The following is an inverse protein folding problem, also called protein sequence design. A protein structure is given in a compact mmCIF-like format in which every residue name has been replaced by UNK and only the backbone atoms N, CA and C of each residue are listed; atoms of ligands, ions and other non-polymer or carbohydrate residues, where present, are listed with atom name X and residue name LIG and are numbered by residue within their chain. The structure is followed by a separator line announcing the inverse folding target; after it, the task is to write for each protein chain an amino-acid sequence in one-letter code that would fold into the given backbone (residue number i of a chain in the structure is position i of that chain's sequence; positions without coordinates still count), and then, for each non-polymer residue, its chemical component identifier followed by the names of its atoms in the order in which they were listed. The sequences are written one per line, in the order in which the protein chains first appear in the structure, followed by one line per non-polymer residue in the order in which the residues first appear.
data_IF_539731100851
#
_entry.id   IF_539731100851
#
_cell.length_a   1.000
_cell.length_b   1.000
_cell.length_c   1.000
_cell.angle_alpha   90.00
_cell.angle_beta   90.00
_cell.angle_gamma   90.00
#
_symmetry.space_group_name_H-M   'P 1'
#
loop_
_entity.id
_entity.type
_entity.pdbx_description
1 polymer ?
#
# COMPACT_ATOMS: atom_id res chain seq x y z
N UNK A 1 69.47 -56.02 24.44
CA UNK A 1 69.11 -54.49 23.80
C UNK A 1 69.64 -54.81 22.74
N UNK A 2 68.64 -55.20 21.53
CA UNK A 2 68.62 -55.22 20.16
C UNK A 2 67.80 -53.88 19.58
N UNK A 3 68.65 -52.92 19.34
CA UNK A 3 68.58 -51.87 18.22
C UNK A 3 68.22 -51.78 17.06
N UNK A 4 67.02 -52.28 16.83
CA UNK A 4 66.59 -52.18 15.74
C UNK A 4 66.99 -51.12 14.97
N UNK A 5 67.72 -51.21 13.75
CA UNK A 5 68.14 -50.18 13.11
C UNK A 5 67.24 -49.52 12.44
N UNK A 6 66.33 -49.24 12.03
CA UNK A 6 65.48 -48.37 11.07
C UNK A 6 66.00 -48.09 9.88
N UNK A 7 66.35 -48.62 8.78
CA UNK A 7 66.96 -48.35 7.67
C UNK A 7 66.30 -47.36 6.84
N UNK A 8 67.24 -46.40 6.24
CA UNK A 8 66.80 -44.96 5.90
C UNK A 8 65.92 -45.10 5.10
N UNK A 9 65.94 -46.38 4.04
CA UNK A 9 64.60 -46.21 3.32
C UNK A 9 63.00 -46.10 4.08
N UNK A 10 63.19 -47.17 5.33
CA UNK A 10 62.06 -46.22 6.34
C UNK A 10 61.85 -45.45 6.56
N UNK A 11 62.64 -44.30 6.74
CA UNK A 11 62.22 -43.10 7.15
C UNK A 11 62.08 -42.10 6.11
N UNK A 12 62.52 -41.94 4.75
CA UNK A 12 61.45 -41.25 3.53
C UNK A 12 60.49 -41.70 3.32
N UNK A 13 60.20 -43.03 3.68
CA UNK A 13 58.53 -43.42 3.58
C UNK A 13 58.03 -43.08 4.77
N UNK A 14 58.57 -42.63 5.93
CA UNK A 14 57.75 -42.21 7.37
C UNK A 14 57.54 -41.12 6.91
N UNK A 15 58.48 -39.94 6.56
CA UNK A 15 58.31 -38.06 6.00
C UNK A 15 57.32 -38.18 5.11
N UNK A 16 56.78 -39.08 3.93
CA UNK A 16 55.63 -39.12 2.91
C UNK A 16 54.10 -39.59 3.29
N UNK A 17 54.40 -39.84 4.59
CA UNK A 17 53.28 -39.95 5.33
C UNK A 17 52.78 -39.32 6.75
N UNK A 18 53.74 -37.71 6.66
CA UNK A 18 53.01 -37.06 7.40
C UNK A 18 52.04 -35.65 7.01
N UNK A 19 50.95 -35.74 7.39
CA UNK A 19 50.34 -34.66 7.15
C UNK A 19 50.24 -33.26 7.69
N UNK A 20 50.83 -32.35 7.38
CA UNK A 20 51.35 -31.13 8.17
C UNK A 20 49.85 -30.08 7.66
N UNK A 21 48.64 -29.79 8.90
CA UNK A 21 47.97 -28.81 8.87
C UNK A 21 47.85 -27.50 8.92
N UNK A 22 47.80 -26.55 8.35
CA UNK A 22 48.78 -25.17 8.75
C UNK A 22 47.77 -24.65 9.70
N UNK A 23 47.83 -23.34 10.00
CA UNK A 23 47.34 -22.24 10.97
C UNK A 23 45.98 -21.58 9.72
N UNK A 24 44.93 -22.40 10.30
CA UNK A 24 44.21 -21.81 9.02
C UNK A 24 43.63 -22.58 8.18
N UNK A 25 43.84 -23.83 8.41
CA UNK A 25 43.57 -24.66 7.40
C UNK A 25 42.80 -26.16 8.17
N UNK A 26 42.12 -26.53 7.60
CA UNK A 26 41.12 -27.70 8.14
C UNK A 26 41.27 -28.62 7.32
N UNK A 27 41.61 -30.18 7.50
CA UNK A 27 42.14 -31.30 6.84
C UNK A 27 41.23 -32.15 6.83
N UNK A 28 40.50 -32.54 6.33
CA UNK A 28 39.24 -33.86 6.22
C UNK A 28 40.19 -35.19 5.78
N UNK A 29 39.90 -36.01 6.38
CA UNK A 29 40.59 -37.57 6.73
C UNK A 29 39.75 -38.57 6.59
N UNK A 30 39.94 -39.55 5.71
CA UNK A 30 39.61 -40.71 6.02
C UNK A 30 40.17 -41.32 6.22
N UNK A 31 39.79 -42.35 6.94
CA UNK A 31 40.90 -42.87 7.97
C UNK A 31 40.88 -44.75 7.02
N UNK A 32 41.80 -45.39 7.75
CA UNK A 32 41.78 -46.78 7.25
C UNK A 32 40.89 -47.54 7.78
N UNK A 33 39.69 -47.79 9.04
CA UNK A 33 38.68 -47.88 8.71
C UNK A 33 37.50 -47.39 8.52
N UNK A 34 37.56 -46.93 7.75
CA UNK A 34 36.69 -45.66 6.53
C UNK A 34 36.24 -44.92 7.94
N UNK A 35 35.83 -44.49 8.53
CA UNK A 35 35.76 -43.07 9.20
C UNK A 35 36.58 -42.18 8.75
N UNK A 36 35.57 -41.04 8.74
CA UNK A 36 35.86 -39.64 8.33
C UNK A 36 36.52 -38.78 9.65
N UNK A 37 37.53 -38.16 9.78
CA UNK A 37 37.71 -37.25 10.91
C UNK A 37 38.37 -35.86 10.13
N UNK A 38 37.93 -35.08 10.92
CA UNK A 38 38.22 -33.29 10.98
C UNK A 38 39.62 -33.20 11.63
N UNK A 39 40.83 -32.74 11.06
CA UNK A 39 41.86 -32.45 11.46
C UNK A 39 42.23 -30.87 11.62
N UNK A 40 42.54 -30.27 12.77
CA UNK A 40 42.83 -28.74 12.94
C UNK A 40 44.07 -28.47 12.68
N UNK A 41 44.78 -27.49 13.07
CA UNK A 41 45.87 -26.97 12.76
C UNK A 41 47.06 -28.07 14.10
N UNK A 42 48.13 -28.62 13.09
CA UNK A 42 48.77 -29.98 13.81
C UNK A 42 49.69 -30.74 12.45
N UNK A 43 50.74 -31.84 12.99
CA UNK A 43 51.62 -32.57 12.41
C UNK A 43 50.93 -33.82 12.90
N UNK A 44 50.22 -34.49 11.36
CA UNK A 44 49.87 -35.39 12.11
C UNK A 44 50.46 -36.88 11.20
N UNK A 45 50.72 -38.00 12.01
CA UNK A 45 51.28 -39.27 11.60
C UNK A 45 50.13 -39.98 10.65
N UNK A 46 50.58 -40.52 9.66
CA UNK A 46 49.46 -41.74 8.87
C UNK A 46 49.76 -42.49 9.29
N UNK A 47 50.67 -43.34 10.21
CA UNK A 47 50.34 -44.43 11.14
C UNK A 47 49.50 -44.47 12.03
N UNK A 48 49.22 -43.33 12.37
CA UNK A 48 47.60 -43.45 13.70
C UNK A 48 46.70 -43.00 13.31
N UNK A 49 46.91 -43.07 11.78
CA UNK A 49 45.36 -42.36 10.97
C UNK A 49 44.80 -43.02 9.72
N UNK A 50 45.98 -44.01 9.19
CA UNK A 50 46.35 -44.13 7.63
C UNK A 50 45.30 -44.08 6.83
N UNK A 51 45.35 -42.62 6.18
CA UNK A 51 44.23 -42.13 5.67
C UNK A 51 44.48 -41.74 4.03
N UNK A 52 43.91 -42.95 3.70
CA UNK A 52 43.20 -43.37 2.14
C UNK A 52 43.24 -42.41 1.23
N UNK A 53 42.78 -41.08 1.95
CA UNK A 53 43.00 -39.31 1.59
C UNK A 53 42.45 -38.46 2.19
N UNK A 54 42.99 -37.46 1.96
CA UNK A 54 43.48 -36.31 2.60
C UNK A 54 43.03 -35.18 1.95
N UNK A 55 41.82 -34.46 2.34
CA UNK A 55 41.66 -33.04 1.30
C UNK A 55 42.09 -31.85 2.24
N UNK A 56 42.71 -30.52 2.48
CA UNK A 56 43.53 -29.58 2.86
C UNK A 56 42.47 -28.11 2.36
N UNK A 57 41.60 -27.69 3.22
CA UNK A 57 40.87 -26.74 3.06
C UNK A 57 40.91 -25.34 3.60
N UNK A 58 40.91 -24.08 3.37
CA UNK A 58 41.20 -23.42 4.34
C UNK A 58 40.18 -23.24 5.24
N UNK A 59 40.21 -22.89 6.35
CA UNK A 59 39.10 -22.88 7.98
C UNK A 59 38.26 -21.66 7.23
N UNK A 60 38.14 -20.96 6.58
CA UNK A 60 37.60 -19.95 6.24
C UNK A 60 36.40 -20.17 4.97
N UNK A 61 36.55 -21.77 4.37
CA UNK A 61 35.90 -21.68 3.19
C UNK A 61 34.41 -22.47 3.72
N UNK A 62 33.28 -21.59 2.82
CA UNK A 62 31.84 -22.48 3.42
C UNK A 62 31.51 -23.88 3.27
N UNK A 63 32.28 -24.28 2.35
CA UNK A 63 32.34 -25.89 2.37
C UNK A 63 33.11 -26.74 1.88
N UNK A 64 33.83 -28.30 2.61
CA UNK A 64 34.46 -28.92 2.20
C UNK A 64 33.79 -30.43 1.78
N UNK A 65 34.41 -30.72 1.07
CA UNK A 65 33.59 -32.09 0.97
C UNK A 65 34.91 -33.47 0.75
N UNK A 66 34.79 -34.80 0.67
CA UNK A 66 35.48 -35.80 0.80
C UNK A 66 34.30 -37.31 0.23
N UNK A 67 34.65 -37.63 -0.62
CA UNK A 67 33.55 -38.36 -0.83
C UNK A 67 31.99 -38.23 -0.58
N UNK A 68 31.60 -38.82 0.38
CA UNK A 68 29.99 -39.10 0.66
C UNK A 68 30.05 -38.07 1.65
N UNK A 69 31.07 -37.11 2.23
CA UNK A 69 30.87 -36.97 3.16
C UNK A 69 31.35 -34.95 3.40
N UNK A 70 30.39 -34.24 3.85
CA UNK A 70 30.48 -32.90 3.72
C UNK A 70 30.13 -32.35 4.93
N UNK A 71 31.36 -31.56 5.02
CA UNK A 71 31.67 -30.41 6.08
C UNK A 71 30.74 -28.67 5.48
N UNK A 72 29.64 -28.08 6.22
CA UNK A 72 29.50 -27.02 5.89
C UNK A 72 29.96 -26.38 7.03
N UNK A 73 30.16 -24.56 6.80
CA UNK A 73 30.37 -23.71 7.54
C UNK A 73 29.26 -22.35 7.46
N UNK A 74 28.03 -22.85 8.11
CA UNK A 74 27.32 -21.60 7.94
C UNK A 74 27.99 -20.39 9.01
N UNK A 75 28.76 -19.22 8.31
CA UNK A 75 28.95 -18.01 9.77
C UNK A 75 27.53 -17.54 9.87
N UNK A 76 27.40 -16.52 11.06
CA UNK A 76 26.18 -16.12 11.55
C UNK A 76 26.20 -15.05 10.70
N UNK A 77 24.80 -15.00 10.41
CA UNK A 77 24.23 -14.05 9.87
C UNK A 77 23.28 -14.30 7.98
N UNK A 78 24.11 -15.58 8.22
CA UNK A 78 24.14 -16.22 6.47
C UNK A 78 23.11 -17.23 6.60
N UNK A 79 22.18 -18.00 5.58
CA UNK A 79 21.88 -19.48 5.42
C UNK A 79 22.57 -20.27 4.45
N UNK A 80 22.84 -21.81 4.72
CA UNK A 80 23.30 -22.32 3.94
C UNK A 80 22.51 -23.27 2.97
N UNK A 81 22.59 -22.60 1.78
CA UNK A 81 20.97 -23.20 1.07
C UNK A 81 21.79 -24.55 0.40
N UNK A 82 21.33 -25.39 0.55
CA UNK A 82 21.48 -26.92 0.14
C UNK A 82 20.09 -27.88 -0.28
N UNK A 83 20.64 -28.96 -1.35
CA UNK A 83 19.57 -30.09 -1.59
C UNK A 83 19.58 -31.39 -0.64
N UNK A 84 19.20 -32.33 -0.31
CA UNK A 84 19.18 -33.79 0.33
C UNK A 84 18.20 -34.25 -0.35
N UNK A 85 18.70 -35.54 -1.21
CA UNK A 85 17.73 -36.46 -1.79
C UNK A 85 16.85 -35.45 -3.19
N UNK A 86 17.05 -34.45 -3.42
CA UNK A 86 16.50 -33.17 -4.09
C UNK A 86 15.50 -32.21 -3.63
N UNK A 87 15.08 -32.59 -2.54
CA UNK A 87 14.28 -31.65 -2.07
C UNK A 87 15.18 -30.21 -0.88
N UNK A 88 14.90 -29.33 -1.17
CA UNK A 88 15.40 -28.12 -0.29
C UNK A 88 15.54 -28.55 0.87
N UNK A 89 17.37 -27.92 1.44
CA UNK A 89 17.43 -27.91 2.75
C UNK A 89 18.36 -26.66 2.78
N UNK A 90 17.47 -26.24 4.11
CA UNK A 90 18.21 -24.70 4.64
C UNK A 90 19.36 -24.77 5.91
N UNK A 91 20.37 -24.68 6.14
CA UNK A 91 21.24 -24.83 7.11
C UNK A 91 21.37 -23.63 7.91
N UNK A 92 20.72 -24.15 9.26
CA UNK A 92 21.05 -22.51 10.10
C UNK A 92 22.88 -22.36 9.63
N UNK A 93 23.06 -21.38 11.40
CA UNK A 93 24.59 -20.76 11.90
C UNK A 93 25.18 -22.06 11.89
N UNK A 94 26.17 -21.95 12.04
CA UNK A 94 26.66 -23.49 12.75
C UNK A 94 28.03 -24.52 11.38
N UNK A 95 28.54 -25.29 11.88
CA UNK A 95 29.35 -26.51 11.26
C UNK A 95 28.02 -27.42 11.15
N UNK A 96 27.66 -27.94 9.73
CA UNK A 96 27.21 -29.13 9.73
C UNK A 96 27.94 -30.25 9.21
N UNK A 97 27.79 -31.32 9.31
CA UNK A 97 28.52 -32.52 9.11
C UNK A 97 27.25 -33.40 8.27
N UNK A 98 27.48 -33.84 7.05
CA UNK A 98 26.47 -34.65 6.67
C UNK A 98 27.61 -35.62 6.04
N UNK A 99 26.69 -37.15 5.81
CA UNK A 99 27.62 -37.95 5.36
C UNK A 99 26.35 -38.91 4.63
N UNK A 100 26.25 -38.24 3.55
CA UNK A 100 25.22 -38.62 2.56
C UNK A 100 25.70 -37.83 0.88
N UNK A 101 25.75 -39.14 -0.10
CA UNK A 101 25.78 -38.92 -1.71
C UNK A 101 24.69 -38.27 -1.92
N UNK A 102 24.01 -38.43 -1.88
CA UNK A 102 22.59 -37.42 -2.21
C UNK A 102 22.57 -35.39 -1.41
N UNK A 103 23.40 -35.47 -0.91
CA UNK A 103 23.51 -34.15 -0.17
C UNK A 103 24.03 -33.11 -1.43
N UNK A 104 23.58 -31.92 -1.64
CA UNK A 104 24.80 -31.27 -2.43
C UNK A 104 24.31 -29.66 -1.84
N UNK A 105 25.66 -29.03 -1.32
CA UNK A 105 25.67 -28.07 -1.41
C UNK A 105 25.34 -26.71 -2.18
N UNK A 106 24.82 -26.01 -2.21
CA UNK A 106 24.80 -24.85 -3.27
C UNK A 106 25.88 -23.63 -3.06
N UNK A 107 25.35 -22.92 -1.96
CA UNK A 107 26.36 -21.34 -1.03
C UNK A 107 25.40 -20.86 -0.30
N UNK A 108 26.15 -20.32 0.64
CA UNK A 108 25.64 -19.42 1.93
C UNK A 108 25.16 -17.97 0.86
N UNK A 109 24.13 -17.83 1.92
CA UNK A 109 23.31 -16.51 1.56
C UNK A 109 23.52 -15.50 2.47
N UNK A 110 23.39 -14.18 2.52
CA UNK A 110 23.14 -13.23 3.63
C UNK A 110 21.63 -13.67 4.00
N UNK A 111 21.41 -12.89 5.32
CA UNK A 111 20.12 -13.25 5.78
C UNK A 111 19.40 -11.96 5.42
N UNK A 112 20.45 -10.83 5.25
CA UNK A 112 19.94 -9.29 4.81
C UNK A 112 18.99 -9.90 3.26
N UNK A 113 19.71 -10.62 2.33
CA UNK A 113 19.48 -10.82 1.05
C UNK A 113 17.71 -10.70 0.97
N UNK A 114 16.86 -9.77 0.12
CA UNK A 114 15.85 -9.43 -0.19
C UNK A 114 15.21 -10.77 -0.67
N UNK A 115 15.65 -11.55 -1.30
CA UNK A 115 15.31 -12.91 -2.21
C UNK A 115 16.29 -13.81 -2.16
N UNK A 116 15.90 -14.89 -1.49
CA UNK A 116 17.02 -16.39 -1.16
C UNK A 116 16.06 -17.14 -2.14
N UNK A 117 16.83 -18.01 -2.64
CA UNK A 117 15.95 -19.44 -3.42
C UNK A 117 16.95 -20.48 -3.40
N UNK A 118 16.12 -21.79 -3.41
CA UNK A 118 16.71 -22.93 -3.79
C UNK A 118 16.44 -24.13 -4.10
N UNK A 119 16.50 -24.25 -4.96
CA UNK A 119 14.95 -25.59 -5.64
C UNK A 119 14.00 -25.03 -5.65
N UNK A 120 13.03 -25.48 -4.84
CA UNK A 120 11.58 -24.73 -4.94
C UNK A 120 11.37 -24.58 -4.08
N UNK A 121 12.67 -24.05 -2.58
CA UNK A 121 12.03 -23.38 -1.36
C UNK A 121 12.81 -21.60 -1.83
N UNK A 122 11.70 -20.80 -1.06
CA UNK A 122 12.07 -19.56 -1.56
C UNK A 122 11.90 -18.67 -0.04
N UNK A 123 12.97 -17.94 0.53
CA UNK A 123 12.91 -16.77 1.39
C UNK A 123 12.79 -15.79 1.13
N UNK A 124 11.77 -14.92 1.27
CA UNK A 124 11.54 -13.50 1.18
C UNK A 124 11.37 -12.48 1.87
N UNK A 125 12.23 -11.61 2.16
CA UNK A 125 12.48 -10.51 3.02
C UNK A 125 12.18 -9.02 2.62
N UNK A 126 10.88 -8.93 3.06
CA UNK A 126 9.83 -7.78 2.57
C UNK A 126 10.48 -6.58 3.80
N UNK A 127 11.17 -5.47 3.16
CA UNK A 127 11.35 -4.02 3.81
C UNK A 127 10.16 -3.48 4.36
N UNK A 128 10.58 -2.73 5.38
CA UNK A 128 9.17 -2.11 6.40
C UNK A 128 8.53 -1.46 5.48
N UNK A 129 9.22 -0.72 4.44
CA UNK A 129 8.79 0.15 3.64
C UNK A 129 8.47 -0.10 2.26
N UNK A 130 8.26 -1.28 2.22
CA UNK A 130 7.84 -2.00 0.79
C UNK A 130 6.40 -3.15 1.02
N UNK A 131 6.26 -3.50 -0.17
CA UNK A 131 5.28 -4.74 -0.07
C UNK A 131 5.96 -5.72 -1.08
N UNK A 132 5.63 -6.94 -1.07
CA UNK A 132 6.12 -7.71 -1.48
C UNK A 132 4.73 -8.39 -2.42
N UNK A 133 5.44 -8.88 -4.05
CA UNK A 133 4.83 -9.32 -4.79
C UNK A 133 4.93 -10.57 -5.23
N UNK A 134 3.80 -11.71 -5.05
CA UNK A 134 4.11 -13.21 -5.53
C UNK A 134 2.83 -14.18 -6.16
N UNK A 135 3.37 -14.86 -7.25
CA UNK A 135 2.12 -15.87 -7.51
C UNK A 135 2.59 -17.38 -6.88
N UNK A 136 1.75 -17.84 -6.40
CA UNK A 136 1.40 -19.22 -5.93
C UNK A 136 0.53 -20.02 -6.69
N UNK A 137 0.50 -20.68 -7.37
CA UNK A 137 -0.01 -21.76 -7.99
C UNK A 137 -1.42 -20.89 -9.31
N UNK A 138 -0.71 -20.02 -9.31
CA UNK A 138 -1.28 -18.94 -10.29
C UNK A 138 -2.00 -18.03 -9.75
N UNK A 139 -2.31 -17.60 -8.30
CA UNK A 139 -3.17 -17.09 -7.22
C UNK A 139 -2.30 -15.89 -7.30
N UNK A 140 -2.43 -14.65 -7.34
CA UNK A 140 -1.58 -13.15 -6.78
C UNK A 140 -1.87 -13.24 -4.95
N UNK A 141 -0.64 -13.01 -4.67
CA UNK A 141 -0.39 -12.53 -3.05
C UNK A 141 0.67 -11.17 -2.94
N UNK A 142 -0.23 -10.51 -2.06
CA UNK A 142 0.57 -9.34 -1.50
C UNK A 142 1.28 -9.48 -0.57
N UNK A 143 2.94 -9.80 -0.45
CA UNK A 143 3.24 -10.16 1.35
C UNK A 143 4.06 -8.94 1.68
N UNK A 144 2.98 -8.65 3.10
CA UNK A 144 3.58 -7.55 4.20
C UNK A 144 4.77 -7.40 4.38
N UNK A 145 5.35 -6.40 4.76
CA UNK A 145 6.71 -6.15 5.92
C UNK A 145 7.11 -7.62 6.75
N UNK A 146 7.93 -7.90 6.51
CA UNK A 146 8.48 -9.19 7.05
C UNK A 146 8.95 -10.38 6.30
N UNK A 147 9.51 -11.29 7.15
CA UNK A 147 10.24 -12.57 6.16
C UNK A 147 9.22 -13.42 5.89
N UNK A 148 8.94 -14.01 4.96
CA UNK A 148 8.15 -14.97 4.33
C UNK A 148 8.90 -16.03 3.43
N UNK A 149 8.40 -17.52 3.53
CA UNK A 149 8.92 -18.76 3.19
C UNK A 149 8.12 -19.49 2.67
N UNK A 150 8.57 -19.84 1.56
CA UNK A 150 7.37 -21.09 0.62
C UNK A 150 8.17 -21.86 0.02
N UNK A 151 7.44 -23.17 -0.25
CA UNK A 151 8.42 -24.16 -0.45
C UNK A 151 7.40 -24.69 -1.68
N UNK A 152 7.31 -24.32 -2.85
CA UNK A 152 6.34 -24.79 -3.91
C UNK A 152 7.29 -24.65 -5.32
N UNK A 153 7.10 -25.68 -6.02
CA UNK A 153 7.62 -25.47 -7.59
C UNK A 153 7.26 -24.46 -8.47
N UNK A 154 6.01 -24.13 -8.30
CA UNK A 154 5.03 -22.38 -8.98
C UNK A 154 5.30 -21.66 -8.36
N UNK A 155 6.33 -21.34 -7.35
CA UNK A 155 5.90 -20.04 -6.95
C UNK A 155 7.15 -19.25 -7.51
N UNK A 156 6.14 -17.62 -8.11
CA UNK A 156 6.95 -17.10 -8.82
C UNK A 156 7.22 -15.65 -7.73
N UNK A 157 8.39 -15.07 -7.40
CA UNK A 157 8.52 -13.40 -7.06
C UNK A 157 8.46 -12.24 -8.29
N UNK A 158 7.69 -11.74 -8.15
CA UNK A 158 7.51 -10.43 -9.00
C UNK A 158 8.44 -9.37 -8.90
N UNK A 159 8.35 -8.96 -7.31
CA UNK A 159 9.59 -8.11 -6.67
C UNK A 159 9.00 -7.24 -5.76
N UNK A 160 8.83 -5.83 -5.68
CA UNK A 160 8.92 -4.68 -4.16
C UNK A 160 8.42 -4.04 -5.00
N UNK A 161 7.27 -3.24 -4.45
CA UNK A 161 6.86 -2.12 -4.72
C UNK A 161 6.50 -1.34 -3.61
N UNK A 162 6.33 0.18 -3.40
CA UNK A 162 6.44 0.93 -2.36
C UNK A 162 5.11 1.28 -1.70
N UNK A 163 5.20 0.42 -0.27
CA UNK A 163 4.19 0.74 0.91
C UNK A 163 3.61 1.64 0.64
N UNK A 164 3.59 2.75 0.04
CA UNK A 164 2.83 3.96 0.12
C UNK A 164 2.14 4.68 -1.36
N UNK A 165 2.82 3.41 -2.25
CA UNK A 165 1.86 3.39 -3.87
C UNK A 165 0.12 3.24 -3.62
N UNK A 166 -0.73 4.09 -4.11
CA UNK A 166 -1.88 4.58 -4.09
C UNK A 166 -2.60 3.29 -4.36
N UNK A 167 -1.90 2.59 -5.67
CA UNK A 167 -2.49 1.04 -5.78
C UNK A 167 -1.86 0.28 -6.10
N UNK A 168 -2.01 -0.99 -5.62
CA UNK A 168 -1.03 -1.85 -5.85
C UNK A 168 -1.95 -3.36 -6.54
N UNK A 169 -1.49 -4.10 -7.77
CA UNK A 169 -2.52 -4.84 -8.23
C UNK A 169 -1.73 -6.44 -8.51
N UNK A 170 -2.41 -7.07 -8.43
CA UNK A 170 -1.40 -8.60 -9.13
C UNK A 170 -2.87 -9.23 -8.83
N UNK A 171 -3.20 -10.31 -10.28
CA UNK A 171 -4.49 -10.42 -10.43
C UNK A 171 -5.67 -10.33 -9.92
N UNK A 172 -6.18 -10.72 -8.67
CA UNK A 172 -8.10 -10.29 -8.19
C UNK A 172 -7.06 -9.57 -6.89
N UNK A 173 -5.94 -9.83 -6.33
CA UNK A 173 -5.59 -9.06 -5.44
C UNK A 173 -4.94 -7.69 -5.09
N UNK A 174 -6.02 -6.35 -4.69
CA UNK A 174 -5.24 -5.23 -4.98
C UNK A 174 -5.18 -4.85 -3.38
N UNK A 175 -4.25 -4.50 -3.57
CA UNK A 175 -4.05 -2.95 -2.37
C UNK A 175 -4.12 -1.81 -2.27
N UNK A 176 -4.71 -1.07 -1.98
CA UNK A 176 -4.54 0.61 -1.86
C UNK A 176 -4.37 1.06 -0.20
N UNK A 177 -3.21 2.01 -0.37
CA UNK A 177 -3.14 2.88 0.02
C UNK A 177 -3.58 4.42 0.41
N UNK A 178 -4.29 4.84 1.07
CA UNK A 178 -5.25 6.24 1.25
C UNK A 178 -4.42 6.97 2.60
N UNK A 179 -3.55 8.04 1.79
CA UNK A 179 -3.08 9.06 3.19
C UNK A 179 -4.52 9.48 3.78
N UNK A 180 -3.81 10.43 4.98
CA UNK A 180 -4.50 11.07 5.76
C UNK A 180 -4.96 12.15 4.75
N UNK A 181 -6.73 12.62 4.91
CA UNK A 181 -6.81 14.00 4.10
C UNK A 181 -7.14 13.77 3.03
N UNK A 182 -6.88 12.24 2.05
CA UNK A 182 -7.17 11.77 1.07
C UNK A 182 -8.65 10.83 1.23
N UNK A 183 -9.11 10.85 -0.25
CA UNK A 183 -10.41 9.93 -0.40
C UNK A 183 -9.76 9.24 -1.86
N UNK A 184 -9.71 7.95 -1.46
CA UNK A 184 -9.72 6.97 -3.14
C UNK A 184 -11.23 7.10 -3.84
N UNK A 185 -10.96 7.33 -5.18
CA UNK A 185 -11.79 6.31 -5.95
C UNK A 185 -11.87 5.31 -6.34
N UNK A 186 -12.83 4.32 -5.81
CA UNK A 186 -12.47 2.85 -6.44
C UNK A 186 -13.91 2.11 -7.07
N UNK A 187 -14.35 1.19 -8.09
CA UNK A 187 -14.94 0.35 -8.13
C UNK A 187 -14.81 -1.35 -7.93
N UNK A 188 -15.41 -1.94 -7.07
CA UNK A 188 -15.23 -3.50 -6.71
C UNK A 188 -16.44 -3.67 -7.53
N UNK A 189 -15.93 -4.58 -8.39
CA UNK A 189 -17.28 -5.50 -8.52
C UNK A 189 -18.43 -4.83 -9.68
N UNK A 190 -18.14 -3.73 -10.46
CA UNK A 190 -19.19 -2.54 -10.70
C UNK A 190 -19.99 -1.68 -9.51
N UNK A 191 -19.71 -1.57 -8.09
CA UNK A 191 -20.02 -1.17 -7.23
C UNK A 191 -19.11 0.01 -6.44
N UNK A 192 -19.41 1.39 -6.83
CA UNK A 192 -18.73 2.77 -6.63
C UNK A 192 -18.46 2.64 -5.23
N UNK A 193 -17.01 2.68 -4.33
CA UNK A 193 -16.89 3.09 -3.45
C UNK A 193 -15.56 4.72 -2.97
N UNK A 194 -16.24 5.01 -1.77
CA UNK A 194 -15.15 6.48 -1.54
C UNK A 194 -14.68 5.98 -0.68
N UNK A 195 -13.32 5.31 -0.41
CA UNK A 195 -12.85 5.11 0.65
C UNK A 195 -12.21 5.95 1.42
N UNK A 196 -11.91 6.65 2.48
CA UNK A 196 -11.27 7.35 3.87
C UNK A 196 -9.71 6.83 4.07
N UNK A 197 -8.86 7.78 5.00
CA UNK A 197 -7.51 7.53 4.67
C UNK A 197 -7.62 5.85 5.44
N UNK A 198 -6.63 5.20 4.86
CA UNK A 198 -6.25 3.77 5.37
C UNK A 198 -5.86 3.29 4.91
N UNK A 199 -5.27 1.63 5.09
CA UNK A 199 -5.13 0.48 3.99
C UNK A 199 -6.09 -0.48 3.61
N UNK A 200 -6.79 -0.53 2.00
CA UNK A 200 -7.58 -1.73 2.16
C UNK A 200 -6.91 -2.65 1.23
N UNK A 201 -7.84 -3.81 1.72
CA UNK A 201 -7.12 -5.13 0.46
C UNK A 201 -8.74 -5.53 0.17
N UNK A 202 -8.51 -5.64 -1.26
CA UNK A 202 -9.48 -6.49 -1.82
C UNK A 202 -9.19 -7.83 -2.41
N UNK A 203 -9.76 -8.88 -2.80
CA UNK A 203 -9.56 -9.83 -3.70
C UNK A 203 -11.01 -9.84 -5.08
N UNK A 204 -10.63 -9.20 -5.72
CA UNK A 204 -12.13 -8.92 -7.16
C UNK A 204 -11.44 -9.05 -8.36
N UNK A 205 -11.52 -9.70 -9.01
CA UNK A 205 -11.25 -9.65 -10.62
C UNK A 205 -12.15 -8.74 -11.07
N UNK A 206 -12.63 -7.95 -10.93
CA UNK A 206 -13.30 -6.35 -11.43
C UNK A 206 -12.90 -5.47 -10.47
N UNK A 207 -11.62 -5.29 -10.35
CA UNK A 207 -11.54 -3.83 -9.56
C UNK A 207 -10.63 -2.59 -10.28
N UNK A 208 -11.30 -1.43 -10.55
CA UNK A 208 -10.85 -0.31 -10.61
C UNK A 208 -10.68 0.99 -10.01
N UNK A 209 -9.23 0.89 -10.25
CA UNK A 209 -8.90 2.36 -9.00
C UNK A 209 -9.07 3.62 -10.33
N UNK A 210 -9.79 4.54 -9.81
CA UNK A 210 -9.55 5.70 -10.73
C UNK A 210 -8.87 6.57 -9.93
N UNK A 211 -8.66 7.19 -8.93
CA UNK A 211 -7.71 8.09 -8.13
C UNK A 211 -7.86 8.28 -6.70
N UNK A 212 -7.17 8.87 -6.55
CA UNK A 212 -6.67 9.56 -5.08
C UNK A 212 -6.66 10.98 -5.03
N UNK A 213 -7.44 11.76 -4.26
CA UNK A 213 -8.10 13.16 -4.42
C UNK A 213 -7.76 14.01 -2.97
N UNK A 214 -7.62 15.04 -2.68
CA UNK A 214 -7.96 15.23 -1.45
C UNK A 214 -9.54 15.82 -0.82
N UNK A 215 -9.79 15.46 0.26
CA UNK A 215 -10.89 15.49 0.79
C UNK A 215 -11.84 16.61 0.97
N UNK A 216 -10.79 17.77 0.72
CA UNK A 216 -11.87 18.87 0.78
C UNK A 216 -11.77 19.51 -0.67
N UNK A 217 -11.47 18.35 -1.51
CA UNK A 217 -11.57 19.25 -3.16
C UNK A 217 -13.26 19.09 -3.09
N UNK A 218 -13.81 20.14 -3.78
CA UNK A 218 -15.09 20.32 -3.97
C UNK A 218 -16.00 18.95 -4.45
N UNK A 219 -15.71 18.38 -5.21
CA UNK A 219 -16.76 17.97 -6.03
C UNK A 219 -15.71 16.27 -6.42
N UNK A 220 -15.94 15.34 -6.06
CA UNK A 220 -15.60 13.79 -6.42
C UNK A 220 -17.04 12.77 -6.92
N UNK A 221 -16.12 12.14 -8.15
CA UNK A 221 -17.48 11.09 -8.56
C UNK A 221 -16.67 9.80 -8.87
N UNK A 222 -17.69 9.45 -9.22
CA UNK A 222 -17.17 7.32 -9.71
C UNK A 222 -18.49 7.16 -9.99
N UNK A 223 -19.21 6.65 -11.29
CA UNK A 223 -20.13 5.86 -11.32
C UNK A 223 -21.95 6.81 -11.09
N UNK A 224 -22.13 6.25 -10.29
CA UNK A 224 -22.95 6.81 -9.65
C UNK A 224 -23.01 7.71 -8.24
N UNK A 225 -21.60 7.34 -7.42
CA UNK A 225 -21.33 7.71 -6.45
C UNK A 225 -20.43 9.43 -6.38
N UNK A 226 -21.39 10.69 -5.82
CA UNK A 226 -20.95 11.33 -5.74
C UNK A 226 -20.94 12.01 -4.66
N UNK A 227 -19.91 13.09 -4.38
CA UNK A 227 -19.21 13.26 -3.19
C UNK A 227 -18.95 14.84 -3.23
N UNK A 228 -19.48 15.97 -2.00
CA UNK A 228 -19.43 16.83 -2.63
C UNK A 228 -18.69 17.76 -0.84
N UNK A 229 -18.10 18.17 -1.01
CA UNK A 229 -17.53 19.26 0.28
C UNK A 229 -17.98 20.67 0.06
N UNK A 230 -19.01 21.40 0.85
CA UNK A 230 -19.29 22.31 0.72
C UNK A 230 -18.93 23.30 2.08
N UNK A 231 -17.89 24.12 1.42
CA UNK A 231 -17.51 25.23 2.87
C UNK A 231 -18.35 25.74 3.48
N UNK A 232 -18.06 26.57 4.62
CA UNK A 232 -19.14 27.60 4.95
C UNK A 232 -18.92 28.70 4.18
N UNK A 233 -20.75 28.84 3.98
CA UNK A 233 -20.97 30.38 3.49
C UNK A 233 -20.99 29.92 1.84
N UNK A 234 -20.89 28.98 1.50
CA UNK A 234 -21.03 28.07 -0.08
C UNK A 234 -22.21 27.99 -0.06
N UNK A 235 -23.66 27.91 -0.59
CA UNK A 235 -24.43 27.15 -1.42
C UNK A 235 -24.05 26.47 -2.98
N UNK A 236 -24.14 25.10 -2.88
CA UNK A 236 -24.12 24.26 -4.00
C UNK A 236 -25.49 23.93 -5.06
N UNK A 237 -25.20 24.30 -6.43
CA UNK A 237 -26.93 24.18 -6.97
C UNK A 237 -26.40 22.40 -7.86
N UNK A 238 -27.63 21.82 -7.31
CA UNK A 238 -27.77 20.63 -7.94
C UNK A 238 -28.43 20.33 -8.83
N UNK A 239 -28.69 19.44 -9.82
CA UNK A 239 -29.74 18.65 -10.42
C UNK A 239 -29.86 17.14 -9.95
N UNK A 240 -31.03 17.40 -9.22
CA UNK A 240 -31.12 15.56 -9.01
C UNK A 240 -32.26 15.10 -9.61
N UNK A 241 -32.68 14.33 -10.31
CA UNK A 241 -33.94 13.36 -10.93
C UNK A 241 -34.69 14.63 -11.73
N UNK A 242 -33.97 15.39 -12.48
CA UNK A 242 -34.23 16.50 -13.26
C UNK A 242 -35.13 17.74 -12.50
N UNK A 243 -35.18 17.51 -11.31
CA UNK A 243 -35.05 18.84 -9.67
C UNK A 243 -34.19 19.60 -9.39
N UNK A 244 -33.81 20.79 -9.83
CA UNK A 244 -33.21 21.72 -9.20
C UNK A 244 -33.29 22.09 -7.58
N UNK A 245 -32.03 21.84 -7.24
CA UNK A 245 -32.18 21.63 -5.20
C UNK A 245 -31.14 22.85 -5.18
N UNK A 246 -31.08 23.13 -3.83
CA UNK A 246 -29.75 23.90 -3.02
C UNK A 246 -29.53 23.60 -2.07
N UNK A 247 -28.19 23.04 -1.86
CA UNK A 247 -27.85 22.56 -0.84
C UNK A 247 -27.11 23.97 0.01
N UNK A 248 -27.18 23.97 1.14
CA UNK A 248 -26.65 25.25 1.83
C UNK A 248 -26.20 24.64 3.12
N UNK A 249 -26.23 23.43 3.85
CA UNK A 249 -25.55 23.31 4.97
C UNK A 249 -24.10 22.58 4.44
N UNK A 250 -23.59 23.28 5.19
CA UNK A 250 -22.00 23.33 5.38
C UNK A 250 -21.28 21.73 5.43
N UNK A 251 -20.68 20.92 4.81
CA UNK A 251 -19.97 19.83 5.14
C UNK A 251 -19.98 18.81 3.69
N UNK A 252 -19.58 17.56 4.62
CA UNK A 252 -19.59 16.86 3.19
C UNK A 252 -21.01 16.08 3.29
N UNK A 253 -21.09 16.10 1.76
CA UNK A 253 -22.53 15.64 1.03
C UNK A 253 -22.28 14.20 0.22
N UNK A 254 -22.64 12.87 0.34
CA UNK A 254 -22.23 11.61 -0.48
C UNK A 254 -23.81 11.38 -0.99
N UNK A 255 -23.87 11.23 -2.29
CA UNK A 255 -25.10 11.16 -2.89
C UNK A 255 -24.89 9.86 -3.91
N UNK A 256 -25.63 9.06 -3.70
CA UNK A 256 -26.03 7.82 -4.90
C UNK A 256 -26.52 7.57 -5.84
N UNK A 257 -26.66 8.71 -7.01
CA UNK A 257 -28.02 8.43 -8.14
C UNK A 257 -27.05 8.71 -9.39
N UNK A 258 -27.59 8.28 -10.48
CA UNK A 258 -26.93 8.52 -11.70
C UNK A 258 -27.51 9.81 -12.38
N UNK A 259 -28.39 10.32 -11.58
CA UNK A 259 -29.14 11.22 -12.19
C UNK A 259 -28.38 12.88 -11.26
N UNK A 260 -27.99 12.38 -10.52
CA UNK A 260 -27.27 13.62 -10.06
C UNK A 260 -26.26 14.58 -10.75
N UNK A 261 -26.58 15.33 -10.93
CA UNK A 261 -25.56 16.51 -11.83
C UNK A 261 -25.27 17.76 -10.63
N UNK A 262 -23.89 18.33 -10.74
CA UNK A 262 -23.33 19.33 -10.46
C UNK A 262 -23.36 20.82 -10.92
N UNK A 263 -24.19 21.19 -10.87
CA UNK A 263 -24.31 22.81 -11.98
C UNK A 263 -23.25 23.92 -11.21
N UNK A 264 -22.85 23.73 -9.58
CA UNK A 264 -21.66 24.82 -9.71
C UNK A 264 -21.87 25.24 -8.38
N UNK A 265 -20.94 25.95 -7.46
CA UNK A 265 -20.80 26.55 -6.15
C UNK A 265 -20.92 28.26 -6.14
N UNK A 266 -21.91 28.75 -5.68
CA UNK A 266 -22.26 30.30 -4.90
C UNK A 266 -21.74 30.44 -3.86
N UNK A 267 -21.57 31.94 -3.54
CA UNK A 267 -21.66 32.20 -2.26
C UNK A 267 -23.25 32.37 -1.49
N UNK A 268 -23.23 32.25 -0.83
CA UNK A 268 -24.27 31.94 0.60
C UNK A 268 -24.63 34.11 0.32
N UNK A 269 -24.27 34.67 -0.23
CA UNK A 269 -23.96 36.41 -0.11
C UNK A 269 -24.68 36.63 -1.34
N UNK A 270 -24.67 35.60 -2.82
CA UNK A 270 -25.20 36.03 -3.87
C UNK A 270 -27.14 36.42 -3.85
N UNK A 271 -26.81 37.22 -4.57
CA UNK A 271 -28.69 38.15 -3.95
C UNK A 271 -29.68 37.06 -4.49
N UNK A 272 -29.53 36.61 -6.23
CA UNK A 272 -30.24 36.05 -6.87
C UNK A 272 -29.45 34.40 -7.40
N UNK A 273 -30.00 33.53 -6.93
CA UNK A 273 -29.33 32.30 -8.04
C UNK A 273 -30.62 31.29 -8.20
N UNK A 274 -30.33 30.58 -9.23
CA UNK A 274 -31.64 30.24 -9.88
C UNK A 274 -30.74 28.58 -10.57
N UNK A 275 -31.56 27.30 -10.00
CA UNK A 275 -30.76 25.83 -10.90
C UNK A 275 -32.24 25.22 -10.65
N UNK A 276 -32.49 24.43 -12.25
CA UNK A 276 -33.68 24.25 -12.68
C UNK A 276 -34.97 24.93 -12.13
N UNK A 277 -35.88 24.39 -11.15
CA UNK A 277 -36.85 25.26 -11.30
C UNK A 277 -36.54 25.87 -9.74
N UNK A 278 -35.82 25.63 -8.73
CA UNK A 278 -35.59 26.22 -7.20
C UNK A 278 -34.61 27.44 -7.84
N UNK A 279 -35.23 28.25 -7.67
CA UNK A 279 -34.88 30.24 -7.36
C UNK A 279 -35.00 30.34 -5.79
N UNK A 280 -33.78 30.85 -5.28
CA UNK A 280 -33.19 31.64 -4.15
C UNK A 280 -33.17 33.06 -4.14
N UNK A 281 -33.73 33.61 -3.46
CA UNK A 281 -33.42 35.35 -3.48
C UNK A 281 -33.03 35.57 -2.17
N UNK A 282 -32.27 36.66 -2.06
CA UNK A 282 -31.22 37.09 -0.46
C UNK A 282 -31.65 38.60 -0.80
N UNK A 283 -32.74 38.76 0.62
CA UNK A 283 -33.05 40.47 0.25
C UNK A 283 -32.22 40.88 1.78
N UNK A 284 -31.12 41.88 1.61
CA UNK A 284 -30.16 42.41 2.60
C UNK A 284 -31.08 43.07 3.42
N UNK A 285 -30.60 43.26 4.80
CA UNK A 285 -31.65 44.36 5.52
C UNK A 285 -31.44 45.73 4.95
N UNK A 286 -32.32 46.44 5.19
CA UNK A 286 -32.92 47.71 5.18
C UNK A 286 -33.08 47.66 3.65
N UNK A 287 -32.98 46.23 2.80
CA UNK A 287 -33.94 46.64 1.47
C UNK A 287 -35.43 45.69 1.59
N UNK A 288 -35.92 45.93 0.12
CA UNK A 288 -36.99 45.54 -0.32
C UNK A 288 -36.88 44.85 -1.64
N UNK A 289 -36.93 43.32 -1.59
CA UNK A 289 -36.67 42.72 -2.81
C UNK A 289 -38.21 42.58 -3.73
N UNK A 290 -38.16 42.86 -4.71
CA UNK A 290 -38.73 43.00 -5.79
C UNK A 290 -38.55 41.58 -6.95
N UNK A 291 -39.88 40.43 -7.04
CA UNK A 291 -39.69 39.34 -7.73
C UNK A 291 -41.12 39.63 -8.31
N UNK A 292 -40.64 39.64 -10.17
CA UNK A 292 -41.59 39.22 -10.84
C UNK A 292 -41.41 37.67 -10.83
N UNK A 293 -43.18 37.13 -10.81
CA UNK A 293 -43.26 35.91 -10.96
C UNK A 293 -44.49 36.00 -12.21
N UNK A 294 -44.58 35.51 -13.02
CA UNK A 294 -45.40 35.33 -14.02
C UNK A 294 -46.12 36.67 -14.21
N UNK A 295 -45.65 37.75 -14.41
CA UNK A 295 -45.95 39.28 -14.75
C UNK A 295 -46.78 39.66 -13.34
N UNK A 296 -47.12 39.03 -12.46
CA UNK A 296 -46.97 39.45 -11.14
C UNK A 296 -46.20 39.80 -10.12
N UNK A 297 -45.64 40.84 -9.70
CA UNK A 297 -44.91 41.75 -8.75
C UNK A 297 -45.07 41.36 -7.58
N UNK A 298 -44.30 40.39 -6.82
CA UNK A 298 -44.08 40.01 -5.34
C UNK A 298 -43.09 40.96 -4.38
N UNK A 299 -43.35 41.99 -3.45
CA UNK A 299 -42.50 42.15 -2.42
C UNK A 299 -41.95 41.22 -1.45
N UNK A 300 -40.65 41.54 -1.59
CA UNK A 300 -39.97 40.51 -0.09
C UNK A 300 -39.46 41.58 0.54
N UNK A 301 -39.75 41.07 1.89
CA UNK A 301 -39.02 41.60 3.27
C UNK A 301 -37.61 41.10 3.17
N UNK A 302 -36.79 41.94 4.27
CA UNK A 302 -35.35 41.36 4.46
C UNK A 302 -35.41 39.91 5.08
N UNK A 303 -34.56 38.82 4.25
CA UNK A 303 -34.59 37.36 4.80
C UNK A 303 -33.69 36.72 3.32
N UNK A 304 -33.91 35.21 3.52
CA UNK A 304 -33.65 34.58 2.23
C UNK A 304 -34.79 33.89 1.97
N UNK A 305 -35.45 33.67 0.46
CA UNK A 305 -36.43 33.67 0.16
C UNK A 305 -36.36 32.36 -0.75
N UNK A 306 -37.02 31.41 -0.84
CA UNK A 306 -37.23 29.97 -1.91
C UNK A 306 -38.09 29.68 -2.38
N UNK A 307 -37.91 29.63 -3.77
CA UNK A 307 -38.88 29.50 -4.57
C UNK A 307 -38.87 27.82 -5.00
N UNK A 308 -39.74 27.21 -6.06
CA UNK A 308 -39.91 26.01 -6.59
C UNK A 308 -41.06 26.04 -7.89
N UNK A 309 -40.36 27.58 -8.80
CA UNK A 309 -41.04 27.41 -9.99
C UNK A 309 -40.61 27.58 -11.10
N UNK A 310 -41.29 26.70 -12.32
CA UNK A 310 -40.62 26.24 -13.89
C UNK A 310 -40.51 28.05 -14.38
N UNK A 311 -41.27 29.13 -14.07
CA UNK A 311 -41.35 30.35 -14.97
C UNK A 311 -40.61 31.42 -14.56
N UNK A 312 -40.43 32.34 -15.78
CA UNK A 312 -39.35 33.46 -15.67
C UNK A 312 -39.13 33.79 -14.42
N UNK A 313 -38.18 34.08 -13.09
CA UNK A 313 -38.58 34.29 -12.27
C UNK A 313 -37.15 35.44 -12.51
N UNK A 314 -37.28 36.96 -12.19
CA UNK A 314 -36.42 37.98 -12.25
C UNK A 314 -36.70 38.72 -11.07
N UNK A 315 -35.72 39.06 -10.69
CA UNK A 315 -34.67 39.57 -9.13
C UNK A 315 -34.66 41.28 -9.40
N UNK A 316 -35.00 42.21 -9.15
CA UNK A 316 -34.66 43.62 -9.23
C UNK A 316 -34.15 44.03 -7.63
N UNK A 317 -32.98 43.93 -7.59
CA UNK A 317 -32.75 44.90 -6.21
C UNK A 317 -32.76 46.35 -6.19
N UNK A 318 -33.39 46.13 -4.86
CA UNK A 318 -34.07 47.55 -4.75
C UNK A 318 -33.17 48.13 -3.82
N UNK A 319 -32.51 49.47 -4.58
CA UNK A 319 -31.26 50.30 -3.83
C UNK A 319 -32.35 50.68 -2.31
N UNK A 320 -31.21 51.02 -1.47
CA UNK A 320 -31.90 51.21 0.11
C UNK A 320 -32.88 53.02 -0.54
N UNK A 321 -33.78 52.57 -0.33
CA UNK A 321 -34.99 53.79 -0.40
C UNK A 321 -34.71 53.78 1.17
N UNK A 322 -33.94 55.40 1.41
CA UNK A 322 -34.03 56.09 2.31
C UNK A 322 -35.82 56.63 1.90
N UNK A 323 -36.45 56.07 3.17
CA UNK A 323 -38.06 56.24 3.26
C UNK A 323 -37.73 57.64 4.36
N UNK A 324 -37.36 58.56 3.26
CA UNK A 324 -37.79 60.00 3.46
C UNK A 324 -39.02 60.45 3.97
N UNK A 325 -39.36 60.19 5.10
CA UNK A 325 -41.00 60.66 5.50
C UNK A 325 -40.71 62.02 5.76
N UNK A 326 -40.64 62.68 4.84
CA UNK A 326 -41.11 64.27 4.66
C UNK A 326 -42.22 64.45 5.34
N UNK A 327 -42.52 65.01 6.60
CA UNK A 327 -43.56 65.45 7.56
C UNK A 327 -43.88 66.84 7.14
N UNK A 328 -44.55 67.17 5.73
CA UNK A 328 -44.85 68.33 5.91
C UNK A 328 -46.29 68.45 5.95
N UNK A 329 -46.87 68.83 6.97
CA UNK A 329 -47.96 69.49 7.50
C UNK A 329 -49.00 68.57 7.04
N UNK A 330 -49.43 67.74 8.37
CA UNK A 330 -50.73 67.79 9.01
C UNK A 330 -51.43 67.30 8.44
N UNK A 331 -51.76 66.17 7.40
CA UNK A 331 -52.30 65.67 6.78
C UNK A 331 -52.00 64.25 6.31
N UNK A 332 -52.46 63.14 6.84
CA UNK A 332 -52.09 62.08 6.18
C UNK A 332 -53.73 61.69 5.10
N UNK A 333 -52.86 62.35 4.00
CA UNK A 333 -53.33 62.01 2.73
C UNK A 333 -52.74 60.70 2.14
N UNK A 334 -52.90 59.31 2.46
CA UNK A 334 -52.70 58.10 1.92
C UNK A 334 -53.32 58.16 0.24
N UNK A 335 -52.07 58.05 -0.71
CA UNK A 335 -51.85 57.51 -1.69
C UNK A 335 -50.76 56.45 -1.70
N UNK A 336 -51.43 55.03 -2.28
CA UNK A 336 -50.86 53.86 -2.63
C UNK A 336 -49.63 53.36 -1.65
N UNK A 337 -49.57 52.95 -0.57
CA UNK A 337 -49.03 51.71 0.08
C UNK A 337 -50.00 50.97 0.24
N UNK A 338 -49.44 49.22 0.53
CA UNK A 338 -49.76 48.12 0.39
C UNK A 338 -49.18 48.30 2.19
N UNK A 339 -50.02 48.08 2.90
CA UNK A 339 -49.61 48.16 4.62
C UNK A 339 -49.80 46.51 4.97
N UNK A 340 -48.51 46.23 5.03
CA UNK A 340 -48.11 45.46 5.79
C UNK A 340 -47.88 45.78 6.98
N UNK A 341 -48.35 45.47 7.91
CA UNK A 341 -48.71 45.48 9.28
C UNK A 341 -48.21 44.25 10.14
N UNK A 342 -47.07 44.32 10.97
CA UNK A 342 -46.43 43.33 11.72
C UNK A 342 -47.00 43.53 12.92
N UNK A 343 -47.69 42.95 13.45
CA UNK A 343 -47.67 43.02 15.15
C UNK A 343 -46.89 42.19 15.65
N UNK A 344 -46.36 42.92 16.82
CA UNK A 344 -45.41 42.26 17.68
C UNK A 344 -45.58 41.09 18.82
#
# INVERSE_FOLDING_TARGET
MTTSAVTVLGWRHLWGKITLVKEGELALVRTWDGRMRVLGRGLYLSSTVGPTAVRKHNSNEDYMQLGIFHVVHVVPGKVGLATHNGKPLLLTEGHHMINDALFKFERSADLTDEYIHVSTAHIITVPTDKIGLAIIAGEGHILSPGRHIFNDPVFQFIGFKDSTEPHIGLHSKHRLYVPKGQIALVAVDGQPHMLENGVYCFDAAAFVYKQTADAKTPYLFIHTLHRMYLPEGQIALVMYDGRGELIETPGVHVIDSPTFELKGFEKSTVEFMTVGECSRVLVKAGHVGKLNISGSNELLPPGVHEYRETQNVSYEGSSPRTCVFSLRNGFLNCLNNVHVCLSS
#
